data_IF_065076532936
#
_entry.id   IF_065076532936
#
_cell.length_a   1.000
_cell.length_b   1.000
_cell.length_c   1.000
_cell.angle_alpha   90.00
_cell.angle_beta   90.00
_cell.angle_gamma   90.00
#
_symmetry.space_group_name_H-M   'P 1'
#
loop_
_entity.id
_entity.type
_entity.pdbx_description
1 polymer ?
#
# COMPACT_ATOMS: atom_id res chain seq x y z
N UNK A 1 28.16 3.84 -13.97
CA UNK A 1 28.05 4.57 -12.43
C UNK A 1 26.53 4.42 -11.91
N UNK A 2 26.32 3.85 -10.90
CA UNK A 2 25.14 4.01 -10.42
C UNK A 2 24.90 5.09 -9.60
N UNK A 3 24.07 6.53 -9.78
CA UNK A 3 23.51 7.76 -9.08
C UNK A 3 23.05 7.51 -8.17
N UNK A 4 24.13 7.77 -7.08
CA UNK A 4 23.85 7.88 -5.80
C UNK A 4 22.18 8.42 -5.05
N UNK A 5 20.90 7.13 -5.02
CA UNK A 5 19.82 7.72 -4.55
C UNK A 5 19.50 8.89 -3.86
N UNK A 6 18.97 9.83 -3.76
CA UNK A 6 18.97 11.11 -2.21
C UNK A 6 17.39 10.34 -1.62
N UNK A 7 18.22 10.28 -0.58
CA UNK A 7 16.82 9.86 0.74
C UNK A 7 16.31 10.99 0.87
N UNK A 8 14.81 10.96 1.40
CA UNK A 8 13.73 12.24 1.78
C UNK A 8 12.77 11.37 3.00
N UNK A 9 12.88 12.36 4.00
CA UNK A 9 12.19 12.14 4.62
C UNK A 9 10.74 12.72 3.81
N UNK A 10 9.33 11.74 4.89
CA UNK A 10 8.17 11.53 5.11
C UNK A 10 8.03 13.18 4.67
N UNK A 11 8.08 13.82 6.23
CA UNK A 11 7.45 15.62 6.02
C UNK A 11 8.24 16.17 4.87
N UNK A 12 9.75 15.92 4.51
CA UNK A 12 10.66 17.33 3.45
C UNK A 12 9.18 16.57 2.40
N UNK A 13 8.97 15.75 2.00
CA UNK A 13 7.94 15.24 0.92
C UNK A 13 6.35 15.93 0.83
N UNK A 14 6.31 15.76 1.81
CA UNK A 14 4.49 16.38 2.72
C UNK A 14 4.88 17.96 2.59
N UNK A 15 5.88 18.31 2.66
CA UNK A 15 6.09 20.30 2.42
C UNK A 15 6.46 20.52 1.12
N UNK A 16 7.25 19.92 0.59
CA UNK A 16 7.27 19.71 -0.69
C UNK A 16 6.13 19.98 -1.85
N UNK A 17 5.19 18.89 -1.62
CA UNK A 17 3.95 19.17 -2.11
C UNK A 17 3.04 20.17 -1.68
N UNK A 18 2.65 20.27 -0.43
CA UNK A 18 2.15 21.68 -0.09
C UNK A 18 2.42 22.94 -0.93
N UNK A 19 3.82 22.99 -0.62
CA UNK A 19 4.39 23.82 -1.25
C UNK A 19 3.93 24.50 -3.16
N UNK A 20 3.62 23.42 -3.58
CA UNK A 20 3.10 23.29 -4.96
C UNK A 20 1.85 24.25 -4.90
N UNK A 21 0.84 23.64 -3.52
CA UNK A 21 -0.67 23.80 -4.21
C UNK A 21 -0.67 25.11 -3.68
N UNK A 22 0.61 25.55 -2.25
CA UNK A 22 0.23 27.49 -1.84
C UNK A 22 0.95 28.17 -3.31
N UNK A 23 1.69 27.54 -4.05
CA UNK A 23 2.40 28.75 -5.09
C UNK A 23 2.10 28.60 -6.01
N UNK A 24 1.27 27.55 -6.66
CA UNK A 24 0.86 27.10 -8.09
C UNK A 24 2.17 26.84 -8.98
N UNK A 25 3.05 26.64 -8.80
CA UNK A 25 4.57 26.38 -9.51
C UNK A 25 5.63 25.10 -9.16
N UNK A 26 5.46 24.01 -9.93
CA UNK A 26 6.28 22.96 -9.68
C UNK A 26 7.89 23.67 -10.30
N UNK A 27 7.94 24.07 -10.90
CA UNK A 27 9.32 24.50 -11.36
C UNK A 27 10.14 25.27 -10.70
N UNK A 28 9.72 26.35 -9.97
CA UNK A 28 9.79 26.92 -8.68
C UNK A 28 10.20 26.19 -7.52
N UNK A 29 9.13 25.82 -7.26
CA UNK A 29 9.24 24.43 -5.53
C UNK A 29 10.82 23.50 -5.93
N UNK A 30 11.17 22.94 -7.48
CA UNK A 30 11.95 22.18 -7.60
C UNK A 30 13.42 23.18 -7.70
N UNK A 31 13.29 24.13 -8.01
CA UNK A 31 14.38 25.12 -7.97
C UNK A 31 15.16 25.39 -6.29
N UNK A 32 13.96 25.76 -5.25
CA UNK A 32 14.09 26.46 -4.58
C UNK A 32 14.88 24.84 -3.44
N UNK A 33 14.11 23.95 -3.74
CA UNK A 33 14.45 22.62 -3.05
C UNK A 33 15.55 21.85 -3.36
N UNK A 34 16.05 21.83 -4.55
CA UNK A 34 16.59 21.23 -5.08
C UNK A 34 16.40 20.18 -5.52
N UNK A 35 15.14 20.01 -5.83
CA UNK A 35 14.96 18.63 -6.27
C UNK A 35 14.34 18.57 -7.81
N UNK A 36 14.68 17.16 -8.05
CA UNK A 36 14.26 16.95 -10.00
C UNK A 36 12.80 17.20 -10.08
N UNK A 37 12.11 17.44 -10.62
CA UNK A 37 10.69 18.21 -11.38
C UNK A 37 10.06 16.45 -11.41
N UNK A 38 10.64 15.10 -12.13
CA UNK A 38 10.23 13.99 -11.70
C UNK A 38 9.95 13.16 -10.90
N UNK A 39 10.72 13.52 -9.68
CA UNK A 39 10.75 13.19 -8.26
C UNK A 39 9.70 14.08 -7.44
N UNK A 40 9.34 15.45 -7.89
CA UNK A 40 8.46 16.02 -7.07
C UNK A 40 7.34 15.87 -7.89
N UNK A 41 6.79 15.81 -9.07
CA UNK A 41 5.15 15.10 -9.55
C UNK A 41 5.28 13.56 -8.84
N UNK A 42 6.10 13.01 -8.88
CA UNK A 42 5.95 11.28 -8.44
C UNK A 42 5.18 11.41 -7.49
N UNK A 43 5.55 12.33 -6.30
CA UNK A 43 5.11 12.69 -4.95
C UNK A 43 3.90 13.30 -4.62
N UNK A 44 3.59 14.12 -5.58
CA UNK A 44 2.40 14.66 -5.36
C UNK A 44 1.02 13.83 -6.16
N UNK A 45 1.32 13.38 -7.28
CA UNK A 45 0.56 12.07 -7.89
C UNK A 45 -0.02 10.93 -6.48
N UNK A 46 1.40 10.38 -5.91
CA UNK A 46 1.17 9.59 -4.75
C UNK A 46 -0.03 10.02 -3.88
N UNK A 47 0.42 11.71 -3.35
CA UNK A 47 -0.26 11.91 -2.22
C UNK A 47 -1.74 12.31 -3.06
N UNK A 48 -2.28 12.17 -4.36
CA UNK A 48 -3.67 12.45 -4.71
C UNK A 48 -4.02 11.28 -4.81
N UNK A 49 -3.46 9.85 -5.26
CA UNK A 49 -3.78 8.61 -5.10
C UNK A 49 -3.98 7.86 -4.16
N UNK A 50 -3.09 8.44 -3.13
CA UNK A 50 -3.11 7.79 -1.73
C UNK A 50 -3.08 8.02 -0.47
N UNK A 51 -2.98 9.24 -0.40
CA UNK A 51 -3.62 10.30 0.98
C UNK A 51 -2.31 9.94 2.01
N UNK A 52 -2.50 9.71 2.74
CA UNK A 52 -1.81 9.28 4.30
C UNK A 52 -0.88 7.91 3.85
N UNK A 53 -1.29 7.19 2.81
CA UNK A 53 -0.28 6.11 2.27
C UNK A 53 0.57 6.17 1.46
N UNK A 54 0.65 7.66 1.07
CA UNK A 54 1.91 7.94 -0.34
C UNK A 54 2.72 7.36 -0.02
N UNK A 55 3.75 7.78 1.40
CA UNK A 55 5.27 7.15 1.65
C UNK A 55 4.82 6.58 2.91
N UNK A 56 4.60 5.18 2.59
CA UNK A 56 4.41 3.99 2.88
C UNK A 56 5.89 3.34 3.81
N UNK A 57 6.96 3.65 3.06
CA UNK A 57 8.20 3.45 4.03
C UNK A 57 8.74 2.22 2.80
N UNK A 58 9.81 1.58 3.74
CA UNK A 58 10.66 0.20 2.34
C UNK A 58 9.99 -0.82 2.41
N UNK A 59 9.53 -1.66 1.60
CA UNK A 59 8.97 -2.50 1.52
C UNK A 59 7.44 -3.05 2.16
N UNK A 60 6.45 -1.22 2.46
CA UNK A 60 5.59 -1.47 1.78
C UNK A 60 4.54 -1.68 0.63
N UNK A 61 3.73 -1.75 0.57
CA UNK A 61 2.88 -1.61 -0.96
C UNK A 61 2.13 -0.10 -0.68
N UNK A 62 1.83 0.50 -1.42
CA UNK A 62 0.80 1.96 -1.96
C UNK A 62 -0.35 0.97 -2.00
N UNK A 63 -0.87 1.35 -0.37
CA UNK A 63 -2.52 1.21 -0.71
C UNK A 63 -3.47 1.79 -0.49
N UNK A 64 -4.73 1.91 -1.30
CA UNK A 64 -5.83 3.26 -0.55
C UNK A 64 -5.88 1.77 0.78
N UNK A 65 -6.87 2.90 1.66
CA UNK A 65 -7.77 2.72 2.54
C UNK A 65 -8.61 1.25 1.67
N UNK A 66 -9.49 1.91 0.51
CA UNK A 66 -10.34 0.61 0.52
C UNK A 66 -9.84 -0.54 -0.37
N UNK A 67 -8.22 -0.24 -0.75
CA UNK A 67 -7.53 -1.73 -1.34
C UNK A 67 -7.23 -2.02 -0.34
N UNK A 68 -6.44 -1.59 0.80
CA UNK A 68 -6.36 -2.34 2.38
C UNK A 68 -7.48 -3.47 3.27
N UNK A 69 -8.46 -2.66 3.32
CA UNK A 69 -9.74 -3.43 3.22
C UNK A 69 -10.21 -4.39 2.48
N UNK A 70 -10.31 -4.31 1.21
CA UNK A 70 -10.59 -5.47 0.27
C UNK A 70 -9.36 -6.85 0.40
N UNK A 71 -7.76 -6.20 0.62
CA UNK A 71 -6.93 -7.32 0.91
C UNK A 71 -7.20 -8.00 2.13
N UNK A 72 -7.89 -7.33 2.98
CA UNK A 72 -8.18 -7.99 4.43
C UNK A 72 -9.45 -8.77 4.77
N UNK A 73 -10.19 -8.37 3.45
CA UNK A 73 -11.34 -9.03 3.77
C UNK A 73 -11.42 -10.46 2.62
N UNK A 74 -10.41 -10.34 1.54
CA UNK A 74 -9.68 -11.34 1.13
C UNK A 74 -9.42 -12.19 1.56
N UNK A 75 -8.42 -12.03 2.64
CA UNK A 75 -7.62 -12.84 3.32
C UNK A 75 -8.59 -13.88 4.71
N UNK A 76 -9.63 -12.61 5.03
CA UNK A 76 -10.68 -13.32 6.14
C UNK A 76 -11.42 -14.33 5.64
N UNK A 77 -11.73 -13.87 4.28
CA UNK A 77 -13.02 -15.25 3.42
C UNK A 77 -12.14 -16.37 3.02
N UNK A 78 -10.65 -16.34 3.00
CA UNK A 78 -10.11 -17.42 2.50
C UNK A 78 -9.61 -18.19 3.60
N UNK A 79 -9.32 -17.70 4.86
CA UNK A 79 -9.44 -18.79 6.25
C UNK A 79 -10.59 -19.17 6.39
N UNK A 80 -11.67 -18.70 6.81
CA UNK A 80 -13.21 -19.43 6.70
C UNK A 80 -13.18 -20.15 5.61
N UNK A 81 -13.08 -20.40 4.85
CA UNK A 81 -13.27 -21.38 3.49
C UNK A 81 -12.36 -22.40 3.65
N UNK A 82 -11.11 -22.16 4.34
CA UNK A 82 -10.07 -23.07 4.73
C UNK A 82 -10.95 -24.12 6.08
N UNK A 83 -10.99 -23.21 6.96
CA UNK A 83 -11.53 -23.90 8.26
C UNK A 83 -12.97 -24.62 7.82
N UNK A 84 -13.72 -23.84 6.74
CA UNK A 84 -15.11 -24.92 6.47
C UNK A 84 -14.55 -26.06 5.60
N UNK A 85 -13.78 -26.03 4.97
CA UNK A 85 -13.42 -27.30 3.92
C UNK A 85 -12.71 -27.95 5.02
N UNK A 86 -12.13 -28.09 5.97
CA UNK A 86 -11.01 -28.72 6.80
C UNK A 86 -12.62 -28.93 7.91
N UNK A 87 -13.54 -28.84 8.59
CA UNK A 87 -14.63 -29.10 9.22
C UNK A 87 -15.06 -30.37 8.29
N UNK A 88 -15.20 -30.03 6.60
CA UNK A 88 -16.69 -30.98 5.75
C UNK A 88 -15.41 -31.81 5.85
N UNK A 89 -13.96 -31.91 5.75
CA UNK A 89 -13.39 -33.18 5.81
C UNK A 89 -13.21 -34.03 6.41
N UNK A 90 -13.09 -33.54 8.04
CA UNK A 90 -13.11 -34.32 9.40
C UNK A 90 -14.71 -35.00 9.50
N UNK A 91 -15.62 -34.11 9.13
CA UNK A 91 -17.27 -34.11 8.87
C UNK A 91 -16.77 -36.33 8.18
N UNK A 92 -16.39 -35.83 7.08
CA UNK A 92 -16.96 -36.89 5.95
C UNK A 92 -15.90 -38.44 6.67
N UNK A 93 -15.02 -38.23 7.18
CA UNK A 93 -13.87 -39.25 8.01
C UNK A 93 -14.88 -40.11 9.15
N UNK A 94 -15.19 -39.00 9.69
CA UNK A 94 -16.14 -39.81 10.68
C UNK A 94 -17.32 -40.18 10.35
N UNK A 95 -18.08 -39.90 9.83
CA UNK A 95 -19.12 -40.34 9.06
C UNK A 95 -19.14 -41.86 7.99
N UNK A 96 -17.75 -41.68 7.40
CA UNK A 96 -17.22 -43.28 6.59
C UNK A 96 -16.51 -44.35 7.76
N UNK A 97 -16.25 -44.04 8.77
CA UNK A 97 -15.82 -45.06 10.12
C UNK A 97 -16.95 -45.48 10.93
N UNK A 98 -18.07 -44.71 10.82
CA UNK A 98 -19.54 -45.12 11.36
C UNK A 98 -20.16 -46.33 10.74
N UNK A 99 -19.67 -46.11 9.22
CA UNK A 99 -20.53 -47.89 8.88
C UNK A 99 -20.02 -48.13 8.59
N UNK A 100 -18.53 -48.49 8.95
CA UNK A 100 -18.06 -49.68 9.17
C UNK A 100 -17.91 -50.63 10.10
N UNK A 101 -18.47 -50.35 10.84
CA UNK A 101 -19.06 -50.81 12.40
C UNK A 101 -20.77 -51.72 12.30
#
# INVERSE_FOLDING_TARGET
MSKRKRNYTTDFKKKAVELIYARGSIAQVCREMDIPSSVLSSWRRGIIEYDKNSFPGRGKSKLTEEQREIANLKKQLKDMQLERDILKKAISIFSESDRKI
#
